data_IF_845754444969
#
_entry.id   IF_845754444969
#
_cell.length_a   1.000
_cell.length_b   1.000
_cell.length_c   1.000
_cell.angle_alpha   90.00
_cell.angle_beta   90.00
_cell.angle_gamma   90.00
#
_symmetry.space_group_name_H-M   'P 1'
#
loop_
_entity.id
_entity.type
_entity.pdbx_description
1 polymer ?
#
# COMPACT_ATOMS: atom_id res chain seq x y z
N UNK A 1 -0.70 -19.70 -12.42
CA UNK A 1 0.12 -18.62 -12.70
C UNK A 1 -0.43 -17.49 -13.60
N UNK A 2 -0.56 -16.43 -12.62
CA UNK A 2 -0.77 -14.97 -13.26
C UNK A 2 0.25 -14.03 -13.18
N UNK A 3 0.64 -14.48 -14.42
CA UNK A 3 1.83 -13.22 -14.26
C UNK A 3 1.64 -12.06 -14.51
N UNK A 4 2.03 -11.28 -13.11
CA UNK A 4 2.53 -10.14 -12.58
C UNK A 4 3.46 -9.19 -13.68
N UNK A 5 3.08 -9.46 -14.54
CA UNK A 5 4.30 -8.52 -15.74
C UNK A 5 3.94 -7.58 -16.81
N UNK A 6 3.27 -6.60 -16.35
CA UNK A 6 3.35 -5.64 -16.99
C UNK A 6 3.19 -3.95 -15.97
N UNK A 7 4.46 -4.36 -14.93
CA UNK A 7 4.86 -3.32 -14.76
C UNK A 7 5.37 -2.29 -15.47
N UNK A 8 4.64 -1.04 -15.29
CA UNK A 8 5.67 0.46 -16.10
C UNK A 8 6.72 0.62 -15.36
N UNK A 9 7.48 0.98 -16.83
CA UNK A 9 8.98 1.08 -16.27
C UNK A 9 8.67 2.16 -15.23
N UNK A 10 9.53 2.05 -13.88
CA UNK A 10 9.70 2.87 -12.81
C UNK A 10 11.01 3.00 -12.53
N UNK A 11 11.31 4.34 -12.59
CA UNK A 11 12.74 5.15 -12.16
C UNK A 11 13.02 5.65 -10.97
N UNK A 12 11.67 5.30 -10.16
CA UNK A 12 11.99 5.32 -8.57
C UNK A 12 13.10 5.08 -7.83
N UNK A 13 13.39 3.47 -8.52
CA UNK A 13 13.99 2.52 -7.61
C UNK A 13 13.52 2.14 -6.35
N UNK A 14 12.06 2.53 -6.28
CA UNK A 14 11.50 1.99 -4.75
C UNK A 14 10.95 -0.13 -4.92
N UNK A 15 11.79 -0.60 -4.83
CA UNK A 15 11.38 -2.01 -5.02
C UNK A 15 10.66 -2.74 -4.02
N UNK A 16 9.19 -3.72 -4.89
CA UNK A 16 8.41 -3.95 -3.84
C UNK A 16 9.50 -5.87 -3.29
N UNK A 17 9.08 -5.97 -2.47
CA UNK A 17 9.80 -6.73 -1.86
C UNK A 17 8.65 -8.15 -1.47
N UNK A 18 7.86 -7.76 -1.08
CA UNK A 18 6.63 -8.89 -0.71
C UNK A 18 5.50 -8.40 -0.54
N UNK A 19 4.78 -9.03 -1.56
CA UNK A 19 3.15 -8.58 -1.12
C UNK A 19 2.50 -10.10 -0.99
N UNK A 20 1.35 -9.47 0.27
CA UNK A 20 0.78 -10.60 1.32
C UNK A 20 -0.67 -10.14 1.11
N UNK A 21 -1.43 -10.76 0.98
CA UNK A 21 -2.99 -11.02 1.25
C UNK A 21 -3.22 -11.28 3.02
N UNK A 22 -3.63 -10.29 3.86
CA UNK A 22 -3.42 -10.46 5.01
C UNK A 22 -4.76 -11.50 4.95
N UNK A 23 -4.38 -12.50 6.44
CA UNK A 23 -5.61 -12.93 7.12
C UNK A 23 -5.31 -13.07 8.46
N UNK A 24 -6.27 -12.78 9.49
CA UNK A 24 -6.31 -13.24 10.76
C UNK A 24 -7.27 -14.24 11.65
N UNK A 25 -5.84 -14.98 12.20
CA UNK A 25 -6.40 -16.18 13.04
C UNK A 25 -6.42 -15.16 14.34
N UNK A 26 -8.02 -15.55 14.88
CA UNK A 26 -8.47 -15.13 16.40
C UNK A 26 -7.57 -15.81 17.16
N UNK A 27 -6.98 -15.75 17.85
CA UNK A 27 -6.41 -16.82 19.19
C UNK A 27 -7.01 -17.55 20.30
N UNK A 28 -8.30 -16.72 20.62
CA UNK A 28 -9.19 -16.82 21.44
C UNK A 28 -9.82 -18.16 20.90
N UNK A 29 -10.82 -18.00 19.87
CA UNK A 29 -12.32 -18.30 19.08
C UNK A 29 -11.65 -19.76 17.50
N UNK A 30 -10.09 -19.33 17.92
CA UNK A 30 -9.56 -19.84 16.61
C UNK A 30 -10.22 -19.77 14.59
N UNK A 31 -11.15 -18.16 15.21
CA UNK A 31 -11.83 -17.56 13.81
C UNK A 31 -10.84 -17.27 13.10
N UNK A 32 -11.27 -17.82 11.47
CA UNK A 32 -10.21 -17.04 10.44
C UNK A 32 -10.96 -16.14 9.56
N UNK A 33 -10.40 -15.01 9.49
CA UNK A 33 -10.88 -14.00 8.71
C UNK A 33 -9.51 -14.15 7.47
N UNK A 34 -10.07 -14.42 5.74
CA UNK A 34 -9.17 -14.10 5.13
C UNK A 34 -9.58 -12.72 4.21
N UNK A 35 -9.01 -12.47 3.42
CA UNK A 35 -9.26 -11.22 2.39
C UNK A 35 -9.15 -9.83 2.72
N UNK A 36 -8.76 -9.84 4.21
CA UNK A 36 -9.02 -8.40 5.11
C UNK A 36 -8.31 -7.40 4.80
N UNK A 37 -7.46 -7.42 3.63
CA UNK A 37 -6.25 -6.58 2.66
C UNK A 37 -5.15 -6.76 2.01
N UNK A 38 -4.62 -6.25 1.64
CA UNK A 38 -3.10 -6.46 0.75
C UNK A 38 -2.02 -5.78 1.20
N UNK A 39 -0.93 -6.54 2.13
CA UNK A 39 0.39 -5.44 2.14
C UNK A 39 1.51 -5.64 1.41
N UNK A 40 1.92 -4.24 1.12
CA UNK A 40 3.08 -4.08 0.32
C UNK A 40 4.54 -4.20 0.80
N UNK A 41 5.43 -4.60 0.95
CA UNK A 41 6.51 -4.40 1.74
C UNK A 41 7.44 -3.90 0.21
N UNK A 42 8.26 -2.81 0.65
CA UNK A 42 9.04 -2.12 -0.09
C UNK A 42 10.48 -1.70 0.50
N UNK A 43 11.47 -1.90 -0.40
CA UNK A 43 13.08 -1.16 -0.14
C UNK A 43 13.24 0.01 -1.43
N UNK A 44 13.81 0.74 -0.57
CA UNK A 44 14.00 1.92 -1.41
C UNK A 44 15.99 2.08 -1.50
N UNK A 45 16.41 2.79 -2.47
CA UNK A 45 17.47 2.59 -2.63
C UNK A 45 18.46 3.13 -1.34
N UNK A 46 18.46 3.46 -0.76
CA UNK A 46 19.26 3.98 0.60
C UNK A 46 19.08 2.66 1.17
N UNK A 47 18.16 1.45 1.36
CA UNK A 47 18.31 0.65 2.30
C UNK A 47 16.89 0.42 3.29
N UNK A 48 16.06 1.96 3.18
CA UNK A 48 15.15 2.16 4.16
C UNK A 48 14.07 0.81 3.83
N UNK A 49 13.12 0.32 4.32
CA UNK A 49 12.21 -0.23 4.51
C UNK A 49 10.58 0.48 3.94
N UNK A 50 9.84 0.12 3.84
CA UNK A 50 8.69 1.35 3.85
C UNK A 50 7.49 0.15 3.43
N UNK A 51 6.67 0.31 3.86
CA UNK A 51 5.16 -0.70 4.07
C UNK A 51 3.79 0.35 3.50
N UNK A 52 3.16 -0.21 2.23
CA UNK A 52 1.61 0.08 2.03
C UNK A 52 0.65 -0.80 2.66
N UNK A 53 -0.60 -0.63 3.41
CA UNK A 53 -1.25 -1.59 3.63
C UNK A 53 -2.68 -1.17 2.78
N UNK A 54 -3.63 -1.86 1.98
CA UNK A 54 -5.16 -1.65 1.86
C UNK A 54 -5.51 -2.30 2.17
N UNK A 55 -6.76 -1.93 2.93
CA UNK A 55 -7.96 -2.64 3.33
C UNK A 55 -9.42 -2.18 3.09
N UNK A 56 -9.96 -3.13 2.62
CA UNK A 56 -11.59 -2.63 2.05
C UNK A 56 -12.49 -2.92 2.82
N UNK A 57 -13.26 -1.58 3.03
CA UNK A 57 -14.56 -1.44 4.17
C UNK A 57 -15.75 -1.23 4.28
N UNK A 58 -16.52 -1.31 4.46
CA UNK A 58 -18.06 -1.20 4.88
C UNK A 58 -18.19 -1.71 3.43
N UNK A 59 -18.12 -2.93 3.12
CA UNK A 59 -19.50 -3.88 2.18
C UNK A 59 -20.96 -4.27 1.99
N UNK A 60 -20.81 -2.87 1.92
CA UNK A 60 -22.67 -3.29 1.78
C UNK A 60 -23.76 -2.22 0.56
N UNK A 61 -24.81 -2.08 0.48
CA UNK A 61 -25.51 -1.62 -0.60
C UNK A 61 -25.52 -0.41 -0.78
N UNK A 62 -24.32 0.72 0.00
CA UNK A 62 -23.94 2.11 0.32
C UNK A 62 -22.31 1.99 -1.09
N UNK A 63 -21.86 0.68 -1.26
CA UNK A 63 -20.80 0.74 -1.79
C UNK A 63 -19.77 0.56 -0.93
N UNK A 64 -18.34 0.81 -1.29
CA UNK A 64 -17.01 -0.09 -0.50
C UNK A 64 -16.19 1.01 -0.25
N UNK A 65 -15.05 0.81 0.84
CA UNK A 65 -14.37 2.28 1.27
C UNK A 65 -12.80 1.43 0.92
N UNK A 66 -11.80 2.29 0.28
CA UNK A 66 -10.66 1.38 0.02
C UNK A 66 -9.76 2.55 1.09
N UNK A 67 -9.26 1.71 1.98
CA UNK A 67 -8.40 2.51 3.04
C UNK A 67 -7.03 2.05 2.45
N UNK A 68 -5.90 2.95 2.15
CA UNK A 68 -4.83 3.05 2.14
C UNK A 68 -3.87 3.92 3.28
N UNK A 69 -2.94 2.83 4.10
CA UNK A 69 -2.11 2.98 5.04
C UNK A 69 -0.48 3.25 4.71
N UNK A 70 -0.22 4.46 4.23
CA UNK A 70 1.44 4.48 4.22
C UNK A 70 2.32 4.72 5.64
N UNK A 71 3.48 4.11 4.97
CA UNK A 71 4.63 3.70 5.96
C UNK A 71 6.28 3.80 5.35
N UNK A 72 6.70 4.72 6.02
CA UNK A 72 8.17 4.76 5.43
C UNK A 72 8.98 4.64 6.62
N UNK A 73 10.15 3.70 6.94
CA UNK A 73 11.63 4.00 7.97
C UNK A 73 12.08 5.33 7.35
N UNK A 74 12.49 5.66 8.32
CA UNK A 74 13.63 6.97 7.62
C UNK A 74 14.77 7.17 8.70
N UNK A 75 15.81 6.48 8.64
CA UNK A 75 17.10 6.34 9.58
C UNK A 75 17.74 7.53 9.66
N UNK A 76 17.64 8.93 8.42
CA UNK A 76 18.65 9.71 8.33
C UNK A 76 17.59 10.97 9.16
N UNK A 77 18.20 10.80 10.41
CA UNK A 77 17.47 12.17 11.45
C UNK A 77 17.16 13.79 10.67
N UNK A 78 18.34 13.78 9.30
CA UNK A 78 18.19 15.58 9.07
C UNK A 78 16.71 15.58 8.09
N UNK A 79 15.94 14.44 7.67
CA UNK A 79 14.85 14.40 7.28
C UNK A 79 13.46 14.50 7.59
N UNK A 80 13.94 13.74 9.23
CA UNK A 80 12.58 13.70 10.02
C UNK A 80 12.05 15.03 9.86
N UNK A 81 12.56 16.40 9.87
CA UNK A 81 11.60 17.28 9.68
C UNK A 81 10.58 17.42 8.22
N UNK A 82 10.98 16.60 7.49
CA UNK A 82 10.30 16.51 5.76
C UNK A 82 8.52 16.53 6.06
N UNK A 83 7.93 17.11 5.38
CA UNK A 83 6.17 16.84 5.29
C UNK A 83 5.98 15.53 5.02
N UNK A 84 5.25 14.49 5.77
CA UNK A 84 4.66 13.07 5.26
C UNK A 84 4.28 13.10 4.17
N UNK A 85 3.23 14.20 3.29
CA UNK A 85 2.70 14.34 2.36
C UNK A 85 4.01 14.27 1.26
N UNK A 86 5.25 14.69 1.09
CA UNK A 86 6.52 14.83 0.27
C UNK A 86 6.83 13.64 0.41
N UNK A 87 7.09 13.46 1.77
CA UNK A 87 8.06 11.99 2.06
C UNK A 87 7.84 10.92 1.61
N UNK A 88 6.25 10.38 1.20
CA UNK A 88 5.82 9.56 1.17
C UNK A 88 4.72 9.50 -0.37
N UNK A 89 4.76 10.72 -0.85
CA UNK A 89 5.04 10.78 -2.21
C UNK A 89 4.68 9.94 -3.27
N UNK A 90 6.89 9.53 -3.47
CA UNK A 90 6.69 8.46 -4.36
C UNK A 90 6.13 7.17 -3.90
N UNK A 91 6.23 6.78 -2.88
CA UNK A 91 5.65 5.42 -2.30
C UNK A 91 4.17 5.48 -2.35
N UNK A 92 3.29 6.29 -2.64
CA UNK A 92 1.96 6.49 -2.95
C UNK A 92 1.56 6.14 -4.50
N UNK A 93 2.08 6.89 -5.15
CA UNK A 93 2.23 6.76 -6.53
C UNK A 93 2.78 5.15 -6.95
N UNK A 94 3.58 4.29 -6.06
CA UNK A 94 4.59 3.59 -6.86
C UNK A 94 3.11 2.36 -6.31
N UNK A 95 2.76 2.31 -5.15
CA UNK A 95 2.02 1.40 -4.47
C UNK A 95 0.48 1.78 -5.44
N UNK A 96 -0.08 2.79 -6.00
CA UNK A 96 -1.12 3.08 -6.59
C UNK A 96 -1.36 2.28 -8.05
N UNK A 97 0.35 2.33 -8.91
CA UNK A 97 0.83 1.49 -10.28
C UNK A 97 0.42 0.65 -10.11
N UNK A 98 0.82 -0.67 -8.94
CA UNK A 98 1.22 -1.84 -8.83
C UNK A 98 -0.32 -2.59 -8.56
N UNK A 99 -1.27 -1.59 -8.02
CA UNK A 99 -3.13 -2.29 -7.98
C UNK A 99 -3.52 -1.32 -9.15
N UNK A 100 -3.31 -0.93 -9.86
CA UNK A 100 -4.34 0.00 -10.77
C UNK A 100 -5.30 1.01 -10.55
N UNK A 101 -4.78 1.37 -9.66
CA UNK A 101 -6.30 1.96 -8.57
C UNK A 101 -7.53 2.98 -9.76
N UNK A 102 -6.42 3.46 -10.29
CA UNK A 102 -7.25 4.50 -11.54
C UNK A 102 -7.92 3.50 -12.86
N UNK A 103 -7.21 2.72 -12.37
CA UNK A 103 -8.08 1.79 -13.99
C UNK A 103 -9.08 1.03 -13.43
N UNK A 104 -9.00 0.38 -11.99
CA UNK A 104 -10.15 -0.63 -11.73
C UNK A 104 -11.00 0.07 -10.92
N UNK A 105 -10.60 1.61 -10.67
CA UNK A 105 -11.72 2.72 -9.55
C UNK A 105 -12.05 3.33 -10.33
N UNK A 106 -11.86 3.85 -10.96
CA UNK A 106 -11.73 5.28 -12.11
C UNK A 106 -11.55 6.71 -10.76
N UNK A 107 -10.76 6.44 -9.73
CA UNK A 107 -10.00 7.31 -8.95
C UNK A 107 -8.77 7.94 -9.11
N UNK A 108 -8.64 9.15 -9.49
CA UNK A 108 -6.98 9.81 -9.81
C UNK A 108 -6.57 10.31 -8.61
N UNK A 109 -7.82 10.81 -7.62
CA UNK A 109 -7.08 11.49 -6.09
C UNK A 109 -7.81 10.35 -5.14
N UNK A 110 -7.35 10.42 -3.74
CA UNK A 110 -7.84 9.98 -2.74
C UNK A 110 -9.10 11.13 -2.17
N UNK A 111 -10.37 10.16 -1.67
CA UNK A 111 -11.29 11.50 -1.26
C UNK A 111 -11.15 12.29 0.33
N UNK A 112 -9.99 11.45 0.94
CA UNK A 112 -9.83 11.88 2.43
C UNK A 112 -8.31 11.61 2.36
N UNK A 113 -7.66 12.58 2.89
CA UNK A 113 -6.26 11.98 3.18
C UNK A 113 -5.86 12.66 4.44
N UNK A 114 -5.10 11.86 5.57
CA UNK A 114 -5.09 11.83 7.61
C UNK A 114 -3.25 12.02 7.25
#
# INVERSE_FOLDING_TARGET
SGDVASASKDDSGIKLVEAVEFGYTDPVDGSQTSKQGLILNFEYPNGDEARVVFRLSGTGSAGATIRMYLEKFEMDSSKHGEAAPAALKGLADRALGLVEMEELTGRDAPTVIT
#
